data_IF_473415484847
#
_entry.id   IF_473415484847
#
_cell.length_a   1.000
_cell.length_b   1.000
_cell.length_c   1.000
_cell.angle_alpha   90.00
_cell.angle_beta   90.00
_cell.angle_gamma   90.00
#
_symmetry.space_group_name_H-M   'P 1'
#
loop_
_entity.id
_entity.type
_entity.pdbx_description
1 polymer ?
#
# COMPACT_ATOMS: atom_id res chain seq x y z
N UNK A 1 8.72 -0.65 9.73
CA UNK A 1 7.34 -0.34 10.32
C UNK A 1 6.52 -0.98 8.94
N UNK A 2 5.30 -1.12 8.93
CA UNK A 2 4.62 -1.74 8.50
C UNK A 2 2.99 -0.66 7.71
N UNK A 3 2.97 -0.60 6.36
CA UNK A 3 1.69 0.38 5.83
C UNK A 3 0.70 -0.65 5.78
N UNK A 4 -0.59 0.13 6.00
CA UNK A 4 -1.26 -0.97 5.25
C UNK A 4 -2.27 -0.03 4.36
N UNK A 5 -2.47 -0.59 3.18
CA UNK A 5 -3.51 0.32 1.98
C UNK A 5 -5.06 -0.65 2.27
N UNK A 6 -5.68 -0.01 2.57
CA UNK A 6 -7.34 -0.84 2.73
C UNK A 6 -7.86 -0.97 1.48
N UNK A 7 -7.43 -0.04 -0.03
CA UNK A 7 -8.20 -0.36 -1.05
C UNK A 7 -7.12 -1.10 -1.93
N UNK A 8 -5.76 -1.56 -0.92
CA UNK A 8 -4.46 -1.94 -1.84
C UNK A 8 -4.49 -3.00 -3.07
N UNK A 9 -5.60 -3.45 -2.99
CA UNK A 9 -5.77 -4.93 -4.65
C UNK A 9 -5.85 -3.56 -5.79
N UNK A 10 -6.21 -2.01 -5.64
CA UNK A 10 -6.63 -1.48 -6.91
C UNK A 10 -5.18 -0.56 -6.88
N UNK A 11 -4.35 -0.77 -6.12
CA UNK A 11 -3.15 0.07 -6.41
C UNK A 11 -2.87 -0.92 -7.72
N UNK A 12 -1.45 -0.05 -8.55
CA UNK A 12 -0.74 -0.69 -9.58
C UNK A 12 0.49 -0.17 -9.35
N UNK A 13 1.46 -0.59 -9.33
CA UNK A 13 1.71 -2.32 -9.19
C UNK A 13 1.30 -1.96 -7.56
N UNK A 14 0.62 -3.93 -7.92
CA UNK A 14 0.06 -4.44 -6.64
C UNK A 14 1.11 -4.46 -5.52
N UNK A 15 1.41 -3.91 -4.57
CA UNK A 15 1.92 -3.67 -3.14
C UNK A 15 2.17 -5.24 -2.87
N UNK A 16 3.36 -5.82 -2.64
CA UNK A 16 3.52 -6.95 -2.57
C UNK A 16 2.94 -7.73 -1.40
N UNK A 17 2.72 -6.97 -0.08
CA UNK A 17 2.66 -7.82 1.24
C UNK A 17 0.49 -8.18 0.79
N UNK A 18 0.66 -9.33 1.12
CA UNK A 18 -1.00 -10.36 0.79
C UNK A 18 -1.51 -10.26 2.41
N UNK A 19 -2.60 -9.67 2.15
CA UNK A 19 -3.53 -9.76 3.31
C UNK A 19 -4.66 -11.15 3.62
N UNK A 20 -5.42 -11.13 4.60
CA UNK A 20 -6.42 -12.08 5.15
C UNK A 20 -7.58 -11.83 4.12
N UNK A 21 -7.37 -10.34 4.61
CA UNK A 21 -8.61 -9.29 3.47
C UNK A 21 -8.41 -9.16 2.07
N UNK A 22 -9.27 -9.43 1.33
CA UNK A 22 -9.07 -9.56 -0.51
C UNK A 22 -8.21 -8.12 -0.91
N UNK A 23 -8.96 -7.19 -0.19
CA UNK A 23 -8.27 -5.72 -0.78
C UNK A 23 -7.86 -5.29 -0.15
N UNK A 24 -7.16 -5.47 0.96
CA UNK A 24 -6.16 -4.78 2.10
C UNK A 24 -4.79 -5.64 1.31
N UNK A 25 -3.73 -4.55 1.15
CA UNK A 25 -2.32 -4.80 0.99
C UNK A 25 -0.99 -4.02 1.90
N UNK A 26 -0.04 -4.92 2.26
CA UNK A 26 0.75 -4.19 2.87
C UNK A 26 1.73 -3.78 2.17
N UNK A 27 2.72 -3.27 2.74
CA UNK A 27 3.98 -2.61 2.61
C UNK A 27 4.87 -2.56 4.00
N UNK A 28 5.90 -3.68 4.07
CA UNK A 28 7.00 -4.11 4.65
C UNK A 28 7.79 -3.24 4.59
N UNK A 29 8.18 -2.16 5.31
CA UNK A 29 9.54 -1.25 5.61
C UNK A 29 10.16 -1.63 6.04
N UNK A 30 11.88 -1.93 6.31
CA UNK A 30 12.59 -1.96 6.59
C UNK A 30 13.84 -1.06 6.56
N UNK A 31 14.45 -1.17 7.74
CA UNK A 31 15.50 0.28 8.35
C UNK A 31 16.87 -0.21 7.34
N UNK A 32 17.02 -1.51 7.54
CA UNK A 32 18.16 -1.32 6.30
C UNK A 32 18.17 -1.87 5.58
N UNK A 33 17.07 -2.11 4.55
CA UNK A 33 17.11 -2.20 3.28
C UNK A 33 16.31 -1.21 2.56
N UNK A 34 17.00 -1.07 1.46
CA UNK A 34 16.32 0.05 0.21
C UNK A 34 14.91 0.13 0.30
N UNK A 35 14.57 1.53 0.10
CA UNK A 35 12.80 1.73 0.14
C UNK A 35 12.95 2.54 -0.88
N UNK A 36 12.16 2.38 -1.89
CA UNK A 36 11.53 2.90 -3.12
C UNK A 36 10.67 3.99 -2.70
N UNK A 37 11.08 5.24 -2.20
CA UNK A 37 10.05 6.32 -2.15
C UNK A 37 9.29 6.80 -3.33
N UNK A 38 9.60 6.60 -4.38
CA UNK A 38 9.30 6.93 -5.76
C UNK A 38 7.78 5.85 -5.94
N UNK A 39 8.32 4.92 -5.58
CA UNK A 39 6.67 3.70 -5.55
C UNK A 39 5.77 3.90 -4.33
N UNK A 40 6.58 4.40 -3.39
CA UNK A 40 5.44 4.46 -2.24
C UNK A 40 4.95 5.22 -2.41
N UNK A 41 5.13 6.88 -2.75
CA UNK A 41 4.91 7.95 -3.04
C UNK A 41 3.43 8.04 -3.93
N UNK A 42 3.82 7.06 -5.03
CA UNK A 42 2.84 6.52 -6.35
C UNK A 42 1.54 6.02 -5.80
N UNK A 43 1.65 5.26 -4.71
CA UNK A 43 0.76 4.06 -4.00
C UNK A 43 -0.09 5.40 -3.25
N UNK A 44 0.55 6.21 -2.23
CA UNK A 44 0.13 7.24 -1.75
C UNK A 44 -0.96 8.03 -2.35
N UNK A 45 -0.72 8.43 -3.88
CA UNK A 45 -1.67 9.26 -4.70
C UNK A 45 -2.51 8.58 -5.36
N UNK A 46 -2.52 7.44 -5.55
CA UNK A 46 -3.48 6.00 -5.99
C UNK A 46 -4.58 5.74 -5.10
N UNK A 47 -4.12 5.46 -3.74
CA UNK A 47 -5.07 5.43 -2.61
C UNK A 47 -5.66 7.02 -2.24
N UNK A 48 -5.09 8.14 -2.39
CA UNK A 48 -5.72 8.98 -1.94
C UNK A 48 -7.10 9.75 -2.86
N UNK A 49 -7.34 8.85 -4.68
CA UNK A 49 -7.51 8.86 -5.40
C UNK A 49 -9.28 8.17 -4.95
N UNK A 50 -8.80 6.83 -4.54
CA UNK A 50 -10.10 5.81 -4.33
C UNK A 50 -10.80 6.18 -2.99
N UNK A 51 -12.04 6.25 -3.28
CA UNK A 51 -13.01 6.59 -2.14
C UNK A 51 -12.76 5.30 -0.69
N UNK A 52 -12.71 6.95 0.04
CA UNK A 52 -11.82 6.11 1.34
C UNK A 52 -12.78 5.26 1.79
N UNK A 53 -12.59 4.21 2.79
CA UNK A 53 -13.86 3.40 3.58
C UNK A 53 -14.18 4.45 4.54
N UNK A 54 -15.44 4.42 5.11
CA UNK A 54 -16.16 4.93 6.09
C UNK A 54 -15.72 3.83 7.04
N UNK A 55 -14.65 3.93 8.10
CA UNK A 55 -14.33 3.54 9.56
C UNK A 55 -15.49 4.00 10.52
#
# INVERSE_FOLDING_TARGET
MKVAFFRGAALHPLPPGKSKQQDVRYLDIYEDRPFDEAQFSDWVKQASLLQGENM
#
